data_IF_289039830374
#
_entry.id   IF_289039830374
#
_cell.length_a   1.000
_cell.length_b   1.000
_cell.length_c   1.000
_cell.angle_alpha   90.00
_cell.angle_beta   90.00
_cell.angle_gamma   90.00
#
_symmetry.space_group_name_H-M   'P 1'
#
loop_
_entity.id
_entity.type
_entity.pdbx_description
1 polymer ?
#
# COMPACT_ATOMS: atom_id res chain seq x y z
N UNK A 1 -19.27 2.04 -2.87
CA UNK A 1 -20.44 3.35 -2.24
C UNK A 1 -20.13 4.38 -2.70
N UNK A 2 -21.34 5.04 -2.97
CA UNK A 2 -21.39 6.96 -2.78
C UNK A 2 -21.26 7.33 -1.25
N UNK A 3 -20.24 8.36 -1.10
CA UNK A 3 -20.85 9.15 0.26
C UNK A 3 -22.74 9.60 0.64
N UNK A 4 -23.53 9.43 1.63
CA UNK A 4 -24.67 10.00 1.57
C UNK A 4 -24.52 11.42 1.80
N UNK A 5 -23.46 12.10 2.17
CA UNK A 5 -23.83 13.33 2.08
C UNK A 5 -22.09 13.51 1.50
N UNK A 6 -22.16 15.28 1.05
CA UNK A 6 -20.97 15.85 0.48
C UNK A 6 -20.42 14.65 -0.71
N UNK A 7 -19.05 15.45 -1.57
CA UNK A 7 -18.45 14.73 -2.41
C UNK A 7 -17.07 14.29 -2.29
N UNK A 8 -16.37 13.38 -3.35
CA UNK A 8 -15.44 13.17 -3.60
C UNK A 8 -15.00 13.73 -4.65
N UNK A 9 -13.82 13.90 -4.83
CA UNK A 9 -13.21 14.77 -5.96
C UNK A 9 -11.64 14.13 -6.25
N UNK A 10 -11.68 13.96 -7.44
CA UNK A 10 -10.04 13.90 -8.17
C UNK A 10 -9.67 14.74 -9.22
N UNK A 11 -8.30 15.64 -8.81
CA UNK A 11 -8.34 16.61 -9.86
C UNK A 11 -9.34 17.51 -10.50
N UNK A 12 -10.06 17.87 -8.91
CA UNK A 12 -11.20 18.60 -9.37
C UNK A 12 -12.53 18.37 -10.18
N UNK A 13 -12.73 17.09 -10.22
CA UNK A 13 -13.58 16.28 -10.79
C UNK A 13 -14.24 15.39 -9.88
N UNK A 14 -15.66 15.39 -9.54
CA UNK A 14 -16.71 14.48 -8.87
C UNK A 14 -16.53 13.18 -9.30
N UNK A 15 -16.10 12.01 -8.36
CA UNK A 15 -15.83 10.85 -8.87
C UNK A 15 -17.11 10.57 -9.03
N UNK A 16 -18.27 10.75 -9.12
CA UNK A 16 -19.85 10.09 -9.21
C UNK A 16 -19.91 10.45 -10.93
N UNK A 17 -19.27 11.68 -11.07
CA UNK A 17 -19.15 11.88 -12.52
C UNK A 17 -18.02 11.16 -13.78
N UNK A 18 -17.20 10.60 -13.89
CA UNK A 18 -16.01 10.02 -14.01
C UNK A 18 -16.11 8.07 -13.62
N UNK A 19 -15.84 7.62 -15.28
CA UNK A 19 -16.62 6.25 -15.48
C UNK A 19 -15.70 5.81 -14.05
N UNK A 20 -16.32 4.12 -13.30
CA UNK A 20 -15.55 4.12 -12.91
C UNK A 20 -13.99 3.03 -13.00
N UNK A 21 -14.10 3.26 -14.57
CA UNK A 21 -12.88 1.98 -15.15
C UNK A 21 -11.53 3.09 -15.26
N UNK A 22 -11.82 4.32 -15.75
CA UNK A 22 -11.01 5.50 -15.95
C UNK A 22 -10.79 5.79 -14.33
N UNK A 23 -11.38 5.80 -13.33
CA UNK A 23 -10.75 6.13 -11.90
C UNK A 23 -9.74 5.21 -11.39
N UNK A 24 -10.19 4.24 -11.66
CA UNK A 24 -9.66 2.80 -10.99
C UNK A 24 -8.26 2.39 -11.99
N UNK A 25 -8.29 2.73 -12.86
CA UNK A 25 -6.65 2.72 -13.24
C UNK A 25 -5.84 3.63 -12.89
N UNK A 26 -6.24 4.61 -12.47
CA UNK A 26 -5.08 5.59 -11.60
C UNK A 26 -4.99 5.16 -10.24
N UNK A 27 -6.00 4.23 -9.76
CA UNK A 27 -5.86 3.66 -8.07
C UNK A 27 -4.55 2.54 -8.23
N UNK A 28 -3.65 2.64 -7.55
CA UNK A 28 -2.99 1.28 -6.42
C UNK A 28 -3.70 1.26 -5.54
N UNK A 29 -4.32 -0.01 -5.03
CA UNK A 29 -4.77 -0.19 -3.57
C UNK A 29 -4.11 -1.50 -3.50
N UNK A 30 -3.80 -1.83 -1.90
CA UNK A 30 -3.15 -2.44 -1.01
C UNK A 30 -3.97 -2.60 -0.25
N UNK A 31 -5.35 -3.49 0.35
CA UNK A 31 -6.02 -3.73 1.44
C UNK A 31 -5.46 -4.35 2.93
N UNK A 32 -5.86 -3.97 3.72
CA UNK A 32 -5.11 -4.61 5.34
C UNK A 32 -5.64 -6.34 5.21
N UNK A 33 -6.05 -6.65 3.88
CA UNK A 33 -6.20 -8.07 3.75
C UNK A 33 -6.05 -8.40 1.95
N UNK A 34 -4.63 -8.85 2.23
CA UNK A 34 -4.43 -9.35 0.67
C UNK A 34 -4.82 -10.82 0.17
N UNK A 35 -5.45 -10.73 -0.57
CA UNK A 35 -6.12 -12.22 -1.46
C UNK A 35 -5.27 -12.11 -2.74
N UNK A 36 -4.68 -13.57 -3.01
CA UNK A 36 -3.94 -13.86 -4.54
C UNK A 36 -5.53 -15.11 -4.83
N UNK A 37 -5.39 -14.63 -6.23
CA UNK A 37 -5.90 -15.25 -7.06
C UNK A 37 -5.20 -16.94 -7.45
N UNK A 38 -5.68 -17.78 -7.54
CA UNK A 38 -5.48 -19.13 -7.78
C UNK A 38 -4.63 -19.23 -9.50
N UNK A 39 -3.51 -19.81 -9.36
CA UNK A 39 -2.39 -18.87 -10.61
C UNK A 39 -1.26 -19.28 -10.28
N UNK A 40 -0.25 -18.51 -11.01
CA UNK A 40 1.05 -18.42 -10.80
C UNK A 40 1.53 -16.57 -9.58
N UNK A 41 2.32 -16.84 -9.37
CA UNK A 41 3.05 -15.66 -8.44
C UNK A 41 3.07 -14.37 -9.69
N UNK A 42 3.52 -14.85 -11.30
CA UNK A 42 3.19 -13.66 -12.46
C UNK A 42 1.93 -13.60 -12.29
N UNK A 43 1.00 -14.12 -12.58
CA UNK A 43 -0.54 -14.11 -13.26
C UNK A 43 -0.89 -12.84 -11.88
N UNK A 44 -0.80 -13.59 -10.82
CA UNK A 44 -1.28 -12.46 -9.36
C UNK A 44 -0.64 -11.03 -9.44
N UNK A 45 0.83 -11.01 -10.05
CA UNK A 45 1.07 -9.83 -10.26
C UNK A 45 0.89 -9.01 -11.33
N UNK A 46 0.59 -9.49 -12.57
CA UNK A 46 -0.06 -9.16 -13.88
C UNK A 46 -1.29 -8.91 -13.76
N UNK A 47 -2.18 -9.80 -12.72
CA UNK A 47 -3.37 -9.81 -12.94
C UNK A 47 -4.14 -10.08 -14.57
N UNK A 48 -3.41 -10.99 -14.84
CA UNK A 48 -3.22 -12.03 -16.00
C UNK A 48 -3.74 -10.89 -17.20
N UNK A 49 -2.51 -9.98 -16.99
CA UNK A 49 -2.71 -9.07 -18.09
C UNK A 49 -1.45 -9.51 -18.66
N UNK A 50 -1.20 -9.68 -20.46
CA UNK A 50 -0.01 -10.27 -20.92
C UNK A 50 1.25 -9.22 -21.09
N UNK A 51 0.55 -7.93 -21.40
CA UNK A 51 1.18 -6.66 -21.92
C UNK A 51 2.13 -6.34 -21.25
N UNK A 52 2.66 -7.10 -20.00
CA UNK A 52 3.58 -6.62 -18.82
C UNK A 52 4.73 -7.87 -19.00
N UNK A 53 6.30 -7.29 -19.36
CA UNK A 53 7.42 -8.11 -19.55
C UNK A 53 8.05 -8.67 -18.04
N UNK A 54 8.96 -8.99 -18.39
CA UNK A 54 9.46 -9.61 -16.88
C UNK A 54 10.24 -8.83 -16.07
N UNK A 55 10.53 -8.17 -16.80
CA UNK A 55 11.77 -7.20 -16.01
C UNK A 55 10.94 -6.10 -15.56
N UNK A 56 9.85 -5.89 -15.62
CA UNK A 56 8.71 -4.79 -15.35
C UNK A 56 7.92 -5.40 -13.98
N UNK A 57 7.99 -6.71 -14.27
CA UNK A 57 7.08 -7.61 -12.94
C UNK A 57 8.28 -7.70 -12.02
N UNK A 58 9.80 -7.91 -12.45
CA UNK A 58 10.88 -8.16 -11.50
C UNK A 58 10.81 -6.40 -10.17
N UNK A 59 11.08 -5.48 -11.23
CA UNK A 59 10.98 -4.16 -10.79
C UNK A 59 10.30 -3.93 -9.70
N UNK A 60 9.08 -3.97 -9.65
CA UNK A 60 8.04 -3.78 -8.86
C UNK A 60 7.77 -4.61 -7.77
N UNK A 61 8.51 -6.14 -8.04
CA UNK A 61 8.77 -6.88 -7.03
C UNK A 61 9.62 -6.95 -5.98
N UNK A 62 10.77 -6.36 -6.49
CA UNK A 62 12.00 -5.85 -5.51
C UNK A 62 11.44 -4.32 -4.87
N UNK A 63 10.27 -3.70 -5.31
CA UNK A 63 10.22 -2.29 -4.51
C UNK A 63 9.39 -2.85 -3.56
N UNK A 64 8.50 -4.06 -3.80
CA UNK A 64 7.81 -4.69 -2.95
C UNK A 64 8.46 -5.62 -2.14
N UNK A 65 9.91 -6.18 -2.13
CA UNK A 65 10.35 -6.30 -1.25
C UNK A 65 10.11 -8.06 -1.56
N UNK A 66 9.67 -7.91 -2.48
CA UNK A 66 9.15 -9.61 -3.16
C UNK A 66 9.77 -10.39 -3.71
N UNK A 67 10.99 -10.24 -4.52
CA UNK A 67 11.97 -10.25 -5.63
C UNK A 67 12.50 -11.42 -4.58
N UNK A 68 13.19 -11.32 -3.79
CA UNK A 68 14.33 -12.03 -3.20
C UNK A 68 13.59 -13.58 -2.73
N UNK A 69 12.16 -13.47 -2.29
CA UNK A 69 11.49 -14.98 -1.57
C UNK A 69 11.05 -15.47 -2.82
N UNK A 70 10.36 -15.29 -3.88
CA UNK A 70 10.05 -15.18 -5.35
C UNK A 70 11.53 -16.49 -5.61
N UNK A 71 12.29 -15.74 -5.69
CA UNK A 71 13.85 -15.98 -6.61
C UNK A 71 13.92 -17.74 -5.46
N UNK A 72 13.98 -17.55 -4.36
CA UNK A 72 14.43 -18.79 -3.44
C UNK A 72 13.24 -20.21 -3.89
N UNK A 73 12.24 -19.79 -4.63
CA UNK A 73 11.20 -20.75 -4.83
C UNK A 73 11.63 -21.15 -6.05
N UNK A 74 11.54 -22.85 -5.88
CA UNK A 74 11.96 -23.88 -7.02
C UNK A 74 11.68 -23.53 -8.54
N UNK A 75 10.15 -22.87 -8.59
CA UNK A 75 9.60 -22.42 -9.70
C UNK A 75 9.87 -20.76 -10.13
N UNK A 76 10.21 -20.78 -9.08
CA UNK A 76 10.49 -18.46 -9.27
C UNK A 76 8.86 -17.79 -9.68
N UNK A 77 9.00 -17.00 -10.18
CA UNK A 77 7.40 -16.40 -10.33
C UNK A 77 6.50 -17.42 -10.77
N UNK A 78 6.92 -18.52 -11.37
CA UNK A 78 6.22 -19.82 -12.18
C UNK A 78 5.32 -20.64 -11.19
N UNK A 79 5.67 -20.13 -9.76
CA UNK A 79 5.16 -21.24 -8.69
C UNK A 79 3.85 -20.93 -8.29
N UNK A 80 3.20 -22.33 -8.36
CA UNK A 80 1.70 -21.82 -8.54
C UNK A 80 1.23 -21.62 -6.73
N UNK A 81 0.28 -20.38 -6.73
CA UNK A 81 -0.41 -20.27 -5.51
C UNK A 81 -1.85 -20.79 -5.52
N UNK A 82 -1.80 -21.65 -4.26
CA UNK A 82 -3.28 -22.01 -4.03
C UNK A 82 -4.50 -20.92 -4.24
N UNK A 83 -5.84 -21.06 -3.93
CA UNK A 83 -7.19 -20.21 -3.78
C UNK A 83 -6.81 -19.67 -1.95
N UNK A 84 -7.06 -18.26 -2.45
CA UNK A 84 -6.44 -17.17 -1.38
C UNK A 84 -5.20 -17.10 -0.67
N UNK A 85 -3.77 -18.37 -1.80
CA UNK A 85 -2.65 -18.12 -1.00
C UNK A 85 -2.14 -18.44 -0.02
N UNK A 86 -2.78 -19.96 0.06
CA UNK A 86 -2.68 -20.65 1.18
C UNK A 86 -1.33 -21.18 1.54
N UNK A 87 -0.38 -21.28 0.44
CA UNK A 87 0.99 -21.72 0.46
C UNK A 87 2.02 -20.72 1.05
N UNK A 88 1.56 -19.32 1.18
CA UNK A 88 2.13 -18.28 1.63
C UNK A 88 1.77 -18.08 2.61
N UNK A 89 3.36 -17.28 3.13
CA UNK A 89 2.67 -16.57 4.35
C UNK A 89 2.28 -15.02 4.41
N UNK A 90 1.07 -14.57 5.07
CA UNK A 90 0.42 -13.58 5.15
C UNK A 90 1.56 -12.45 4.34
N UNK A 91 2.91 -12.59 5.70
CA UNK A 91 4.01 -10.98 4.82
C UNK A 91 4.24 -11.41 2.75
N UNK A 92 4.36 -12.45 2.85
CA UNK A 92 4.37 -13.17 1.23
C UNK A 92 3.28 -12.12 0.53
N UNK A 93 2.39 -12.73 0.89
CA UNK A 93 0.87 -12.24 -0.02
C UNK A 93 0.60 -10.70 0.05
N UNK A 94 1.18 -10.27 1.24
CA UNK A 94 1.21 -8.80 0.91
C UNK A 94 1.79 -8.04 0.00
N UNK A 95 2.98 -8.24 0.24
CA UNK A 95 4.63 -8.29 -1.29
C UNK A 95 3.91 -8.36 -2.44
N UNK A 96 3.50 -9.66 -2.27
CA UNK A 96 2.76 -9.79 -3.87
C UNK A 96 1.39 -8.64 -4.25
N UNK A 97 0.84 -8.74 -2.89
CA UNK A 97 -0.26 -7.51 -3.44
C UNK A 97 0.62 -5.97 -3.65
N UNK A 98 0.82 -5.38 -3.07
CA UNK A 98 2.28 -3.94 -3.06
C UNK A 98 2.83 -4.24 -4.92
N UNK A 99 3.69 -5.31 -5.21
CA UNK A 99 4.12 -5.98 -6.28
C UNK A 99 2.48 -5.73 -7.42
N UNK A 100 1.64 -5.74 -7.40
CA UNK A 100 0.25 -6.08 -8.37
C UNK A 100 -0.14 -4.74 -8.48
N UNK A 101 0.15 -3.91 -6.80
CA UNK A 101 -0.41 -2.36 -7.28
C UNK A 101 0.40 -1.52 -8.09
N UNK A 102 1.46 -1.91 -7.73
CA UNK A 102 2.60 -1.21 -8.21
C UNK A 102 2.55 -1.08 -9.79
N UNK A 103 2.25 -2.16 -9.94
CA UNK A 103 2.99 -2.37 -11.82
C UNK A 103 2.28 -2.01 -12.81
N UNK A 104 0.89 -0.96 -12.52
CA UNK A 104 0.15 -0.04 -13.19
C UNK A 104 0.81 1.31 -13.20
N UNK A 105 1.56 1.45 -12.45
CA UNK A 105 2.11 2.73 -12.21
C UNK A 105 0.98 3.75 -11.85
N UNK A 106 0.37 3.53 -10.55
CA UNK A 106 -0.93 4.10 -10.38
C UNK A 106 -0.02 6.06 -10.30
N UNK A 107 -1.12 6.67 -10.27
CA UNK A 107 -1.30 8.43 -10.11
C UNK A 107 -1.39 8.24 -8.49
N UNK A 108 -2.39 7.66 -8.16
CA UNK A 108 -2.48 7.50 -6.86
C UNK A 108 -2.28 6.20 -5.87
N UNK A 109 -1.67 5.96 -4.91
CA UNK A 109 -1.44 5.01 -4.30
C UNK A 109 -2.21 4.71 -2.83
N UNK A 110 -2.70 3.82 -2.35
CA UNK A 110 -3.60 3.53 -1.03
C UNK A 110 -2.98 2.22 -0.17
N UNK A 111 -2.26 2.51 0.70
CA UNK A 111 -1.62 1.84 1.43
C UNK A 111 -2.29 1.30 2.74
N UNK A 112 -3.46 0.62 2.82
CA UNK A 112 -4.00 -0.18 3.95
C UNK A 112 -3.40 -1.26 5.11
N UNK A 113 -2.72 -0.94 5.80
CA UNK A 113 -1.95 -1.49 6.50
C UNK A 113 -1.50 -2.26 6.21
N UNK A 114 -0.81 -1.75 4.92
CA UNK A 114 0.12 -2.58 4.00
C UNK A 114 1.74 -3.55 4.64
N UNK A 115 2.15 -2.87 5.87
CA UNK A 115 3.05 -3.52 6.31
C UNK A 115 3.38 -3.96 7.65
N UNK A 116 1.46 -4.46 8.15
CA UNK A 116 1.35 -4.94 9.37
C UNK A 116 1.65 -6.70 9.29
N UNK A 117 1.84 -7.22 8.26
CA UNK A 117 1.98 -8.74 8.33
C UNK A 117 3.56 -8.84 8.48
N UNK A 118 4.83 -7.81 7.55
CA UNK A 118 5.63 -8.06 7.06
C UNK A 118 6.62 -8.24 8.62
N UNK A 119 8.04 -8.81 8.71
CA UNK A 119 8.60 -8.68 9.96
C UNK A 119 9.88 -7.58 9.77
N UNK A 120 10.23 -7.16 10.92
CA UNK A 120 10.60 -5.78 11.26
C UNK A 120 12.02 -5.46 9.79
N UNK A 121 12.35 -6.29 9.75
CA UNK A 121 13.67 -5.92 8.33
C UNK A 121 13.14 -5.94 7.32
N UNK A 122 12.13 -6.89 7.32
CA UNK A 122 11.24 -6.39 5.96
C UNK A 122 10.53 -5.32 6.15
N UNK A 123 10.34 -4.97 6.92
CA UNK A 123 9.51 -3.74 7.44
C UNK A 123 10.33 -2.39 6.78
N UNK A 124 11.68 -2.43 7.63
CA UNK A 124 12.54 -1.42 7.23
C UNK A 124 13.00 -1.13 6.03
N UNK A 125 13.12 -2.12 5.35
CA UNK A 125 13.62 -1.64 3.40
C UNK A 125 12.40 -1.92 3.38
N UNK A 126 10.99 -2.09 3.27
CA UNK A 126 9.87 -1.52 2.78
C UNK A 126 9.87 -0.02 3.17
N UNK A 127 9.79 0.65 4.43
CA UNK A 127 10.26 1.99 4.45
C UNK A 127 10.95 2.39 3.78
N UNK A 128 12.14 2.11 3.33
CA UNK A 128 13.16 2.54 3.09
C UNK A 128 12.44 2.57 1.32
N UNK A 129 11.93 1.73 0.52
CA UNK A 129 11.52 2.08 -0.69
C UNK A 129 10.49 2.44 -0.88
N UNK A 130 9.62 2.57 0.48
CA UNK A 130 8.25 3.55 0.22
C UNK A 130 8.45 5.07 -0.20
N UNK A 131 9.62 5.81 0.00
CA UNK A 131 9.74 7.32 -0.25
C UNK A 131 9.92 6.92 -2.02
N UNK A 132 10.74 5.78 -2.51
CA UNK A 132 11.04 5.82 -3.51
C UNK A 132 9.40 5.35 -4.09
N UNK A 133 9.00 4.93 -3.95
CA UNK A 133 7.56 4.44 -4.42
C UNK A 133 6.65 5.27 -4.38
N UNK A 134 6.61 6.14 -3.11
CA UNK A 134 5.90 7.81 -3.24
C UNK A 134 6.11 8.51 -4.10
N UNK A 135 7.49 8.19 -5.22
CA UNK A 135 7.91 9.51 -5.41
C UNK A 135 7.27 9.69 -7.04
N UNK A 136 6.72 10.87 -7.47
CA UNK A 136 5.83 11.99 -8.38
C UNK A 136 4.90 10.86 -8.24
N UNK A 137 4.05 10.45 -7.34
CA UNK A 137 2.27 9.90 -6.98
C UNK A 137 1.79 10.55 -5.69
N UNK A 138 0.45 10.48 -5.47
CA UNK A 138 -0.32 11.04 -4.55
C UNK A 138 -0.02 9.74 -3.68
N UNK A 139 0.86 9.60 -2.51
CA UNK A 139 0.33 8.06 -1.74
C UNK A 139 -0.47 8.49 -0.48
N UNK A 140 -1.99 7.79 -0.28
CA UNK A 140 -2.50 7.73 1.73
C UNK A 140 -1.80 6.77 1.92
N UNK A 141 -1.45 6.18 3.12
CA UNK A 141 -0.75 5.30 4.03
C UNK A 141 -1.29 5.30 5.44
N UNK A 142 -2.57 4.33 5.33
CA UNK A 142 -3.53 3.79 6.68
C UNK A 142 -2.67 2.92 7.64
N UNK A 143 -2.47 3.58 8.91
CA UNK A 143 -1.30 2.81 9.69
C UNK A 143 -2.05 2.96 10.96
N UNK A 144 -1.85 1.96 11.68
CA UNK A 144 -1.95 1.66 13.24
C UNK A 144 -0.85 1.70 13.88
N UNK A 145 0.48 1.64 12.88
CA UNK A 145 2.22 2.24 13.39
C UNK A 145 2.42 3.52 13.23
N UNK A 146 2.77 4.15 14.42
CA UNK A 146 2.95 5.74 13.80
C UNK A 146 4.24 5.74 13.12
N UNK A 147 5.56 4.46 13.42
CA UNK A 147 6.90 4.52 12.67
C UNK A 147 6.57 4.49 11.34
N UNK A 148 5.61 4.12 10.77
CA UNK A 148 5.09 4.16 9.25
C UNK A 148 4.85 5.34 8.88
N UNK A 149 4.50 6.41 9.51
CA UNK A 149 3.82 8.08 9.04
C UNK A 149 4.62 8.65 9.40
N UNK A 150 5.44 8.54 10.24
CA UNK A 150 6.45 9.36 11.08
C UNK A 150 7.02 10.32 9.86
N UNK A 151 7.15 9.97 8.91
CA UNK A 151 7.94 10.38 7.50
C UNK A 151 7.05 10.71 6.20
N UNK A 152 5.86 10.78 6.56
CA UNK A 152 4.84 11.79 5.59
C UNK A 152 4.83 13.29 5.79
N UNK A 153 4.81 13.70 4.25
CA UNK A 153 4.43 14.97 3.99
C UNK A 153 3.95 16.22 4.88
N UNK A 154 2.69 14.85 5.40
CA UNK A 154 1.65 15.58 6.10
C UNK A 154 0.44 14.15 6.62
N UNK A 155 0.32 14.38 7.79
CA UNK A 155 -0.89 13.45 8.70
C UNK A 155 -1.89 13.93 8.77
N UNK A 156 -2.83 13.03 8.62
CA UNK A 156 -4.39 12.78 9.11
C UNK A 156 -4.73 12.74 10.14
N UNK A 157 -5.22 12.97 11.27
CA UNK A 157 -5.42 12.27 12.38
C UNK A 157 -7.02 11.91 12.53
N UNK A 158 -7.97 10.74 12.13
CA UNK A 158 -9.04 10.73 12.18
C UNK A 158 -9.30 10.44 13.88
N UNK A 159 -10.49 10.70 14.70
CA UNK A 159 -11.50 10.62 15.32
C UNK A 159 -13.15 10.66 15.00
N UNK A 160 -13.53 9.13 15.67
CA UNK A 160 -14.54 9.00 15.38
C UNK A 160 -16.03 9.74 13.73
N UNK A 161 -14.66 9.31 12.97
CA UNK A 161 -14.98 9.69 11.51
C UNK A 161 -15.22 11.54 11.20
N UNK A 162 -14.33 11.87 12.12
CA UNK A 162 -14.12 13.76 11.72
C UNK A 162 -12.54 13.62 12.23
N UNK A 163 -12.11 14.49 10.58
CA UNK A 163 -10.48 14.91 11.09
C UNK A 163 -10.37 16.30 11.98
N UNK A 164 -9.73 15.65 13.19
CA UNK A 164 -9.28 16.50 14.29
C UNK A 164 -8.22 17.09 14.46
N UNK A 165 -7.18 16.73 13.97
CA UNK A 165 -5.77 16.70 13.58
C UNK A 165 -5.18 17.24 11.70
N UNK A 166 -4.37 17.89 11.59
CA UNK A 166 -3.77 17.95 10.61
C UNK A 166 -2.15 18.60 10.44
N UNK A 167 -1.23 17.97 10.31
CA UNK A 167 0.27 18.42 9.65
C UNK A 167 1.09 17.41 9.96
N UNK A 168 2.47 18.16 9.91
CA UNK A 168 4.02 17.31 10.14
C UNK A 168 3.93 16.57 11.45
N UNK A 169 4.57 15.23 11.52
CA UNK A 169 4.99 14.64 12.78
C UNK A 169 5.44 16.18 13.70
N UNK A 170 6.22 16.62 13.30
CA UNK A 170 6.68 17.72 14.47
C UNK A 170 6.31 18.85 14.86
N UNK A 171 4.66 19.38 13.86
CA UNK A 171 3.85 20.17 14.27
C UNK A 171 2.85 19.61 15.38
N UNK A 172 2.35 18.36 15.12
CA UNK A 172 1.40 17.23 15.46
C UNK A 172 2.02 16.91 16.85
N UNK A 173 3.21 17.29 17.42
CA UNK A 173 3.80 16.44 18.36
C UNK A 173 3.95 17.92 19.35
N UNK A 174 4.14 19.05 18.90
CA UNK A 174 4.49 20.31 19.37
C UNK A 174 3.11 20.35 19.84
N UNK A 175 1.60 20.24 19.04
CA UNK A 175 0.43 20.76 19.43
C UNK A 175 -0.01 19.54 21.00
N UNK A 176 0.80 18.76 21.32
CA UNK A 176 0.01 17.90 22.55
C UNK A 176 -1.24 16.89 22.84
N UNK A 177 -1.64 17.14 21.32
CA UNK A 177 -3.13 16.55 21.45
C UNK A 177 -2.97 15.18 20.96
N UNK A 178 -4.33 14.50 20.14
CA UNK A 178 -4.51 13.21 20.12
C UNK A 178 -3.30 12.14 19.25
N UNK A 179 -2.72 12.73 18.29
CA UNK A 179 -1.63 12.28 17.89
C UNK A 179 -0.21 12.28 18.61
N UNK A 180 -0.10 13.26 19.48
CA UNK A 180 1.28 13.15 20.25
C UNK A 180 0.57 11.77 21.30
N UNK A 181 -0.44 11.75 21.96
CA UNK A 181 -0.54 11.19 23.29
C UNK A 181 -0.75 9.26 22.11
N UNK A 182 -1.08 9.36 21.23
CA UNK A 182 -0.85 7.74 20.11
C UNK A 182 0.84 7.64 20.42
N UNK A 183 1.55 8.86 20.11
CA UNK A 183 2.87 8.54 19.89
C UNK A 183 3.41 8.34 20.76
N UNK A 184 3.56 8.12 21.61
CA UNK A 184 4.24 8.13 23.28
C UNK A 184 3.81 6.90 23.40
N UNK A 185 2.78 6.37 23.26
CA UNK A 185 2.25 4.80 23.16
C UNK A 185 2.99 3.85 22.77
N UNK A 186 3.57 4.42 21.27
CA UNK A 186 3.95 3.40 20.17
C UNK A 186 4.97 3.49 19.91
N UNK A 187 5.98 4.90 19.85
CA UNK A 187 7.06 5.35 19.42
C UNK A 187 7.59 5.28 21.38
N UNK A 188 8.84 4.61 21.25
CA UNK A 188 9.26 4.70 23.08
C UNK A 188 10.34 6.11 22.54
N UNK A 189 9.72 7.00 22.87
CA UNK A 189 9.81 9.08 23.43
C UNK A 189 10.12 8.82 24.43
#
# INVERSE_FOLDING_TARGET
>A
YHPTKGRISLDGHDICHVSPQSLRSQLGVVPQECFLFSGTILENITLYRPNYTMEQVAEVAKLAEAHPFIQALPLGYNTKVGERGSNLSGGQRQRIAIARALLGNPNILILDEATSSLDTESERRFQQNLAQISRDRTTFIIAHRLSTVRNADGILVLDRGILVEQGTHQELMALQGLYYHLAQQQLEL
#
